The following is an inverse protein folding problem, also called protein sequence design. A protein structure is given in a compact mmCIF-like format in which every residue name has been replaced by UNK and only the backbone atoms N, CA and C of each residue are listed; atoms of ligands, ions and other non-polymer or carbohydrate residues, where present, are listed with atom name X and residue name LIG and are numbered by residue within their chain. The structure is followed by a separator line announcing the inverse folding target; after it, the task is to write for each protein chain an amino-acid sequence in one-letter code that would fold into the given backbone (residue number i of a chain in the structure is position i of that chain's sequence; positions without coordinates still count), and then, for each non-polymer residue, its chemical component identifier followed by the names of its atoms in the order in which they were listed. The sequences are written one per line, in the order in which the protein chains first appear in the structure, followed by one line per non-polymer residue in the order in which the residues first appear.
data_IF_993664325880
#
_entry.id   IF_993664325880
#
_cell.length_a   1.000
_cell.length_b   1.000
_cell.length_c   1.000
_cell.angle_alpha   90.00
_cell.angle_beta   90.00
_cell.angle_gamma   90.00
#
_symmetry.space_group_name_H-M   'P 1'
#
loop_
_entity.id
_entity.type
_entity.pdbx_description
1 polymer ?
#
# COMPACT_ATOMS: atom_id res chain seq x y z
N UNK A 1 -0.53 -11.23 -0.12
CA UNK A 1 -1.32 -10.31 -0.90
C UNK A 1 -0.68 -9.47 -1.78
N UNK A 2 -1.01 -9.43 -3.03
CA UNK A 2 0.06 -8.55 -4.20
C UNK A 2 -0.28 -7.14 -4.52
N UNK A 3 -0.31 -6.40 -3.55
CA UNK A 3 -0.96 -4.67 -3.92
C UNK A 3 0.57 -3.64 -4.39
N UNK A 4 0.64 -3.47 -5.87
CA UNK A 4 1.38 -2.80 -6.37
C UNK A 4 0.99 -1.71 -7.19
N UNK A 5 1.64 -0.98 -7.69
CA UNK A 5 0.93 0.80 -8.12
C UNK A 5 2.03 1.19 -8.99
N UNK A 6 1.54 1.66 -9.80
CA UNK A 6 2.70 2.57 -10.98
C UNK A 6 2.76 3.90 -10.80
N UNK A 7 3.87 4.36 -9.89
CA UNK A 7 3.99 5.90 -9.67
C UNK A 7 4.48 6.58 -10.96
N UNK A 8 4.82 7.50 -11.31
CA UNK A 8 5.13 8.52 -12.82
C UNK A 8 4.35 9.85 -12.24
N UNK A 9 6.11 11.04 -12.94
CA UNK A 9 5.76 12.26 -13.11
C UNK A 9 6.03 12.75 -13.96
N UNK A 10 5.15 13.43 -14.92
CA UNK A 10 5.47 14.15 -16.53
C UNK A 10 5.47 15.73 -16.30
N UNK A 11 6.71 15.98 -16.84
CA UNK A 11 7.48 17.29 -16.87
C UNK A 11 8.11 17.75 -18.10
N UNK A 12 8.30 18.88 -18.60
CA UNK A 12 8.96 19.43 -19.65
C UNK A 12 10.48 20.32 -18.88
N UNK A 13 11.55 19.28 -19.65
CA UNK A 13 13.00 20.39 -19.21
C UNK A 13 13.30 20.39 -20.60
N UNK A 14 14.20 21.84 -20.65
CA UNK A 14 15.09 21.68 -21.65
C UNK A 14 14.43 21.57 -23.14
N UNK A 15 13.09 21.37 -23.86
CA UNK A 15 12.19 21.13 -24.61
C UNK A 15 12.30 19.57 -24.61
N UNK A 16 12.33 19.16 -23.76
CA UNK A 16 12.51 17.60 -23.70
C UNK A 16 10.86 17.68 -22.52
N UNK A 17 10.17 16.42 -23.34
CA UNK A 17 9.24 15.85 -22.21
C UNK A 17 9.76 14.22 -21.03
N UNK A 18 9.86 14.72 -19.93
CA UNK A 18 10.76 13.42 -19.09
C UNK A 18 8.96 12.83 -18.13
N UNK A 19 9.13 11.45 -18.46
CA UNK A 19 8.40 10.69 -17.49
C UNK A 19 9.24 9.37 -17.04
N UNK A 20 9.58 10.02 -15.97
CA UNK A 20 10.18 8.98 -15.00
C UNK A 20 8.85 7.93 -14.16
N UNK A 21 9.05 6.71 -14.28
CA UNK A 21 8.00 5.99 -13.61
C UNK A 21 8.84 4.64 -12.52
N UNK A 22 8.08 4.06 -11.93
CA UNK A 22 8.39 3.10 -10.96
C UNK A 22 7.10 2.33 -11.15
N UNK A 23 7.01 0.74 -10.31
CA UNK A 23 5.90 0.47 -9.98
C UNK A 23 6.41 -0.22 -8.69
N UNK A 24 5.47 0.19 -7.48
CA UNK A 24 6.06 0.06 -5.81
C UNK A 24 5.01 -0.90 -5.87
N UNK A 25 5.87 -1.64 -4.52
CA UNK A 25 5.03 -2.52 -3.78
C UNK A 25 4.95 -2.04 -2.45
N UNK A 26 3.23 -1.63 -2.08
CA UNK A 26 2.53 -0.65 -1.40
C UNK A 26 2.68 -1.98 -0.02
N UNK A 27 2.62 -3.12 -0.38
CA UNK A 27 3.21 -3.75 1.21
C UNK A 27 4.46 -3.38 1.85
N UNK A 28 5.71 -3.31 0.89
CA UNK A 28 6.58 -2.92 1.99
C UNK A 28 6.94 -1.28 1.70
N UNK A 29 6.17 -0.53 1.26
CA UNK A 29 5.99 0.45 1.28
C UNK A 29 5.39 1.24 2.61
N UNK A 30 4.56 0.44 3.11
CA UNK A 30 3.22 0.81 3.98
C UNK A 30 4.69 0.09 5.78
N UNK A 31 5.14 -0.99 5.34
CA UNK A 31 6.34 -1.33 6.44
C UNK A 31 7.67 -0.65 6.68
N UNK A 32 7.99 0.72 6.12
CA UNK A 32 8.87 1.69 5.44
C UNK A 32 8.38 2.82 5.86
N UNK A 33 7.42 2.87 6.67
CA UNK A 33 6.57 4.20 7.80
C UNK A 33 5.84 5.53 6.66
N UNK A 34 6.87 6.09 5.91
CA UNK A 34 7.21 6.94 5.51
C UNK A 34 7.02 7.30 3.90
N UNK A 35 6.10 7.37 3.32
CA UNK A 35 5.52 6.73 1.75
C UNK A 35 5.91 8.48 0.64
N UNK A 36 5.60 9.85 1.21
CA UNK A 36 5.78 10.60 0.57
C UNK A 36 7.21 11.05 0.29
N UNK A 37 7.86 10.81 1.15
CA UNK A 37 9.50 11.29 1.30
C UNK A 37 10.12 10.13 0.51
N UNK A 38 9.40 8.96 0.24
CA UNK A 38 9.95 7.81 -0.35
C UNK A 38 9.96 8.01 -2.22
N UNK A 39 8.90 8.25 -2.46
CA UNK A 39 8.61 7.66 -3.70
C UNK A 39 9.32 9.27 -5.23
N UNK A 40 9.68 10.27 -4.67
CA UNK A 40 10.26 11.06 -5.68
C UNK A 40 12.11 10.35 -5.55
N UNK A 41 12.60 10.13 -4.56
CA UNK A 41 13.98 9.40 -4.36
C UNK A 41 14.03 8.25 -5.39
N UNK A 42 13.10 7.46 -5.03
CA UNK A 42 12.84 5.80 -5.65
C UNK A 42 12.70 6.21 -7.06
N UNK A 43 11.69 6.62 -7.87
CA UNK A 43 11.55 7.80 -9.14
C UNK A 43 13.17 7.55 -9.64
N UNK A 44 13.84 9.09 -8.71
CA UNK A 44 14.91 9.54 -9.56
C UNK A 44 15.76 8.23 -9.62
N UNK A 45 15.95 7.29 -8.81
CA UNK A 45 17.12 6.74 -9.01
C UNK A 45 16.68 5.36 -9.71
N UNK A 46 15.18 4.99 -9.39
CA UNK A 46 14.77 4.12 -10.73
C UNK A 46 14.88 4.73 -12.30
N UNK A 47 14.88 5.71 -12.33
CA UNK A 47 15.34 6.65 -13.91
C UNK A 47 16.83 7.08 -14.15
N UNK A 48 17.37 6.77 -13.31
CA UNK A 48 18.48 7.35 -13.34
C UNK A 48 18.94 8.90 -13.35
N UNK A 49 18.06 9.20 -12.71
CA UNK A 49 18.35 11.17 -12.19
C UNK A 49 19.20 11.02 -11.17
N UNK A 50 20.04 12.13 -11.23
CA UNK A 50 20.60 12.17 -10.39
C UNK A 50 19.98 13.41 -9.09
N UNK A 51 19.99 13.13 -7.65
CA UNK A 51 19.16 13.92 -6.72
C UNK A 51 20.09 14.85 -6.49
N UNK A 52 20.86 15.37 -7.19
CA UNK A 52 21.57 17.33 -7.20
C UNK A 52 21.57 17.76 -8.41
N UNK A 53 20.50 17.19 -9.40
CA UNK A 53 21.06 17.60 -10.67
C UNK A 53 19.19 18.83 -10.71
N UNK A 54 19.74 19.79 -11.17
CA UNK A 54 18.14 20.60 -11.45
C UNK A 54 17.30 19.62 -12.47
N UNK A 55 17.35 18.61 -13.08
CA UNK A 55 16.52 17.51 -13.46
C UNK A 55 15.71 16.88 -12.34
N UNK A 56 16.20 16.86 -11.44
CA UNK A 56 15.43 16.47 -10.21
C UNK A 56 15.37 17.44 -9.66
N UNK A 57 15.68 18.87 -9.57
CA UNK A 57 14.70 19.87 -8.67
C UNK A 57 13.38 20.55 -9.44
N UNK A 58 13.34 20.23 -10.72
CA UNK A 58 11.85 20.45 -11.98
C UNK A 58 11.16 19.13 -11.31
N UNK A 59 11.69 17.43 -11.18
CA UNK A 59 11.13 16.89 -11.19
C UNK A 59 9.95 17.08 -9.81
N UNK A 60 10.82 17.27 -8.62
CA UNK A 60 10.53 17.80 -7.09
C UNK A 60 9.16 18.95 -7.33
N UNK A 61 8.64 19.66 -7.93
CA UNK A 61 8.16 20.82 -8.44
C UNK A 61 6.86 20.25 -9.04
N UNK A 62 7.15 19.29 -9.89
CA UNK A 62 5.56 18.36 -10.21
C UNK A 62 4.88 17.82 -9.44
N UNK A 63 3.56 17.17 -10.44
CA UNK A 63 2.66 16.04 -8.92
C UNK A 63 3.52 15.05 -9.95
N UNK A 64 2.81 13.69 -8.27
CA UNK A 64 3.11 12.29 -8.50
C UNK A 64 2.10 12.21 -8.90
N UNK A 65 1.78 11.07 -9.95
CA UNK A 65 0.47 10.90 -10.77
C UNK A 65 0.38 8.97 -10.18
N UNK A 66 -0.45 8.59 -10.26
CA UNK A 66 -0.79 7.03 -9.82
C UNK A 66 -1.75 6.36 -10.95
N UNK A 67 -1.21 4.85 -11.26
CA UNK A 67 -1.63 4.35 -12.73
C UNK A 67 -2.14 2.82 -11.54
N UNK A 68 -2.50 1.77 -12.65
CA UNK A 68 -2.38 0.32 -12.64
C UNK A 68 -2.22 -0.25 -11.69
N UNK A 69 -2.97 -0.05 -10.43
CA UNK A 69 -3.31 -0.42 -8.87
C UNK A 69 -3.52 -1.68 -8.72
N UNK A 70 -3.28 -2.54 -8.62
CA UNK A 70 -3.03 -4.00 -8.05
C UNK A 70 -3.71 -4.58 -6.62
N UNK A 71 -4.73 -5.78 -6.81
CA UNK A 71 -5.35 -6.46 -5.45
C UNK A 71 -6.15 -5.58 -4.97
N UNK A 72 -6.37 -5.30 -3.96
CA UNK A 72 -7.55 -3.86 -3.16
C UNK A 72 -6.66 -2.65 -3.21
N UNK A 73 -5.67 -2.40 -3.59
CA UNK A 73 -5.23 -1.00 -4.12
C UNK A 73 -6.21 -0.54 -4.64
N UNK A 74 -6.97 -1.07 -6.25
CA UNK A 74 -7.41 -0.74 -7.05
C UNK A 74 -8.94 0.26 -6.15
N UNK A 75 -9.29 -0.12 -5.04
CA UNK A 75 -10.39 0.66 -4.48
C UNK A 75 -9.46 2.06 -4.14
N UNK A 76 -8.53 2.37 -3.70
CA UNK A 76 -8.26 3.80 -3.51
C UNK A 76 -7.50 4.77 -4.54
N UNK A 77 -7.96 4.20 -5.26
CA UNK A 77 -6.93 4.84 -7.08
C UNK A 77 -8.34 6.09 -7.06
N UNK A 78 -8.68 7.24 -7.22
CA UNK A 78 -9.30 7.84 -7.73
C UNK A 78 -8.71 8.91 -8.43
N UNK A 79 -8.89 8.75 -10.22
CA UNK A 79 -8.25 9.38 -11.18
C UNK A 79 -6.76 9.47 -11.03
N UNK A 80 -6.20 9.78 -10.58
CA UNK A 80 -4.85 9.74 -10.95
C UNK A 80 -4.06 10.19 -9.06
N UNK A 81 -4.98 10.21 -8.58
CA UNK A 81 -4.53 10.64 -6.79
C UNK A 81 -4.90 8.81 -6.29
N UNK A 82 -4.19 8.72 -5.07
CA UNK A 82 -4.09 7.37 -4.79
C UNK A 82 -4.40 7.66 -2.89
N UNK A 83 -5.44 6.83 -2.23
CA UNK A 83 -6.03 7.36 -0.78
C UNK A 83 -5.29 6.17 -0.15
N UNK A 84 -3.47 6.71 0.48
CA UNK A 84 -2.51 5.98 1.34
C UNK A 84 -3.18 5.91 2.44
N UNK A 85 -3.77 6.14 3.29
CA UNK A 85 -3.94 6.28 4.51
C UNK A 85 -5.80 5.46 4.10
N UNK A 86 -6.38 5.51 3.72
CA UNK A 86 -7.70 4.38 3.65
C UNK A 86 -6.72 2.87 3.37
N UNK A 87 -5.98 3.20 2.42
CA UNK A 87 -5.37 1.68 2.14
C UNK A 87 -4.79 1.66 3.23
N UNK A 88 -3.73 2.37 3.94
CA UNK A 88 -2.79 1.61 5.30
C UNK A 88 -3.81 0.62 6.07
N UNK A 89 -4.89 1.49 6.57
CA UNK A 89 -6.01 1.20 7.52
C UNK A 89 -6.48 0.32 6.91
N UNK A 90 -6.84 -0.04 6.05
CA UNK A 90 -7.74 -1.64 5.50
C UNK A 90 -6.32 -2.58 5.30
N UNK A 91 -5.18 -2.06 5.27
CA UNK A 91 -3.79 -3.01 4.71
C UNK A 91 -3.68 -3.60 6.19
N UNK A 92 -3.52 -3.24 6.92
CA UNK A 92 -3.69 -3.27 9.00
C UNK A 92 -4.77 -4.32 9.08
N UNK A 93 -6.14 -4.12 9.12
CA UNK A 93 -7.19 -4.76 9.31
C UNK A 93 -6.90 -6.09 8.63
N UNK A 94 -6.13 -6.39 7.20
CA UNK A 94 -6.19 -7.40 6.64
C UNK A 94 -4.83 -8.09 7.49
N UNK A 95 -4.14 -7.46 7.16
CA UNK A 95 -2.70 -8.08 8.35
C UNK A 95 -3.19 -9.48 9.96
N UNK A 96 -4.19 -7.69 10.27
CA UNK A 96 -4.41 -8.60 11.73
C UNK A 96 -5.31 -9.57 11.54
N UNK A 97 -6.70 -9.63 10.79
CA UNK A 97 -6.76 -10.62 10.29
C UNK A 97 -6.61 -11.81 9.82
N UNK A 98 -5.32 -11.97 9.12
CA UNK A 98 -4.34 -12.94 8.33
C UNK A 98 -3.36 -13.24 9.65
N UNK A 99 -3.52 -12.72 10.72
CA UNK A 99 -2.29 -13.46 11.82
C UNK A 99 -3.53 -13.92 12.90
N UNK A 100 -4.84 -13.60 12.98
CA UNK A 100 -6.05 -14.45 13.37
C UNK A 100 -5.77 -15.74 12.50
N UNK A 101 -6.33 -15.53 11.48
CA UNK A 101 -6.91 -17.11 10.28
C UNK A 101 -5.66 -18.25 10.78
N UNK A 102 -4.25 -17.17 10.75
CA UNK A 102 -3.26 -18.26 10.89
C UNK A 102 -2.79 -19.40 12.78
N UNK A 103 -3.49 -17.93 13.57
CA UNK A 103 -3.70 -18.53 14.75
C UNK A 103 -4.38 -19.81 14.81
N UNK A 104 -6.05 -19.38 14.17
CA UNK A 104 -6.69 -20.35 14.17
C UNK A 104 -6.46 -21.65 13.22
N UNK A 105 -5.78 -21.59 12.01
CA UNK A 105 -5.57 -22.81 11.47
C UNK A 105 -4.55 -23.74 12.30
N UNK A 106 -3.90 -22.86 13.20
CA UNK A 106 -2.91 -23.84 13.91
C UNK A 106 -3.25 -24.39 15.61
N UNK A 107 -4.38 -24.04 15.63
CA UNK A 107 -5.01 -25.09 16.62
C UNK A 107 -6.58 -25.67 16.01
N UNK A 108 -6.64 -26.00 15.13
CA UNK A 108 -7.58 -26.78 14.82
C UNK A 108 -6.84 -27.37 13.71
N UNK A 109 -5.75 -28.04 13.99
CA UNK A 109 -5.30 -29.40 13.25
C UNK A 109 -6.41 -30.60 13.93
N UNK A 110 -7.26 -31.01 12.94
CA UNK A 110 -7.88 -32.00 12.39
C UNK A 110 -8.91 -31.82 12.33
N UNK A 111 -9.59 -30.83 11.95
CA UNK A 111 -11.06 -30.63 12.00
C UNK A 111 -11.15 -29.76 10.62
N UNK A 112 -11.96 -30.10 9.84
CA UNK A 112 -11.71 -29.13 8.79
C UNK A 112 -12.40 -27.55 9.37
N UNK A 113 -11.46 -26.32 9.64
CA UNK A 113 -12.29 -25.21 9.89
C UNK A 113 -13.14 -24.51 8.63
N UNK A 114 -13.15 -24.92 7.53
CA UNK A 114 -13.80 -24.40 6.53
C UNK A 114 -15.09 -24.66 6.67
N UNK A 115 -15.57 -26.00 6.89
CA UNK A 115 -16.93 -26.81 7.44
C UNK A 115 -17.61 -25.33 8.59
N UNK A 116 -16.74 -24.82 9.02
CA UNK A 116 -17.57 -24.19 10.29
C UNK A 116 -17.43 -22.53 9.87
N UNK A 117 -18.15 -22.03 8.76
CA UNK A 117 -17.83 -20.67 8.45
C UNK A 117 -18.67 -19.36 9.83
N UNK A 118 -19.31 -20.29 10.02
CA UNK A 118 -20.20 -19.17 11.11
C UNK A 118 -18.94 -19.05 12.65
N UNK A 119 -18.06 -19.85 13.03
CA UNK A 119 -17.11 -19.39 13.89
C UNK A 119 -16.08 -18.87 13.35
N UNK A 120 -15.64 -18.72 12.17
CA UNK A 120 -14.46 -17.99 11.63
C UNK A 120 -15.15 -16.40 12.13
N UNK A 121 -16.40 -16.75 11.66
CA UNK A 121 -17.24 -15.04 11.17
C UNK A 121 -17.43 -14.17 12.87
N UNK A 122 -17.72 -15.57 14.00
CA UNK A 122 -17.28 -14.96 15.60
C UNK A 122 -16.09 -14.87 15.69
N UNK A 123 -15.22 -15.71 15.29
CA UNK A 123 -14.08 -15.18 16.08
C UNK A 123 -13.12 -14.08 15.58
N UNK A 124 -13.47 -13.58 14.22
CA UNK A 124 -13.40 -12.43 13.41
C UNK A 124 -13.85 -10.89 13.87
N UNK A 125 -14.96 -11.33 14.18
CA UNK A 125 -16.31 -9.87 15.23
C UNK A 125 -15.90 -9.79 16.16
N UNK A 126 -15.26 -11.17 17.29
CA UNK A 126 -14.73 -10.71 18.96
C UNK A 126 -13.63 -10.29 18.94
N UNK A 127 -12.03 -10.64 17.62
CA UNK A 127 -11.33 -10.00 17.38
C UNK A 127 -11.28 -8.37 17.73
N UNK A 128 -12.27 -7.92 16.52
CA UNK A 128 -12.72 -6.93 15.95
C UNK A 128 -13.22 -5.64 17.18
N UNK A 129 -14.13 -6.26 17.93
CA UNK A 129 -14.22 -5.64 19.10
C UNK A 129 -13.87 -5.45 20.07
N UNK A 130 -12.37 -6.47 20.27
CA UNK A 130 -11.38 -6.44 21.48
C UNK A 130 -10.57 -5.10 21.04
N UNK A 131 -10.30 -5.52 20.11
CA UNK A 131 -9.72 -4.02 19.02
C UNK A 131 -10.06 -2.77 19.47
N UNK A 132 -11.31 -2.31 18.81
CA UNK A 132 -12.28 -1.38 18.95
C UNK A 132 -12.17 -0.94 20.58
N UNK A 133 -12.38 -1.86 21.60
CA UNK A 133 -12.72 -1.65 23.18
C UNK A 133 -11.03 -0.77 23.81
N UNK A 134 -9.71 -1.71 23.11
CA UNK A 134 -8.39 -1.33 23.55
C UNK A 134 -8.28 0.39 22.86
N UNK A 135 -8.95 0.82 21.82
CA UNK A 135 -8.65 1.93 21.17
C UNK A 135 -8.98 3.20 21.64
N UNK A 136 -9.95 2.39 22.81
CA UNK A 136 -10.91 3.79 23.52
C UNK A 136 -10.18 3.98 25.16
N UNK A 137 -9.56 3.44 25.15
CA UNK A 137 -8.64 3.18 26.95
C UNK A 137 -7.16 4.15 26.39
#
# INVERSE_FOLDING_TARGET
MDNRISVHITFAFKGETHTPSASVDLNELIKGGDFQDTLRPLLARTNGIDSYSYLYEVMESHPIEFSNPTGFAADYLSGTEFDFIGFEKRWHEENDLSILDAIIELHFEGDNFAQHPSLKAALREAFRAGKAAASRE
#
